data_IF_873223738531
#
_entry.id   IF_873223738531
#
_cell.length_a   1.000
_cell.length_b   1.000
_cell.length_c   1.000
_cell.angle_alpha   90.00
_cell.angle_beta   90.00
_cell.angle_gamma   90.00
#
_symmetry.space_group_name_H-M   'P 1'
#
loop_
_entity.id
_entity.type
_entity.pdbx_description
1 polymer ?
#
# COMPACT_ATOMS: atom_id res chain seq x y z
N UNK A 1 3.92 -10.44 2.68
CA UNK A 1 3.31 -9.62 2.08
C UNK A 1 4.32 -8.38 2.87
N UNK A 2 4.96 -7.41 1.72
CA UNK A 2 5.47 -6.78 2.22
C UNK A 2 4.69 -5.43 2.42
N UNK A 3 5.20 -4.95 3.55
CA UNK A 3 4.36 -3.65 4.17
C UNK A 3 5.56 -2.40 4.38
N UNK A 4 4.75 -1.06 4.26
CA UNK A 4 5.79 0.16 4.27
C UNK A 4 5.42 1.68 5.34
N UNK A 5 5.72 1.36 6.14
CA UNK A 5 5.40 2.10 7.52
C UNK A 5 5.66 3.60 7.33
N UNK A 6 4.80 4.36 7.26
CA UNK A 6 4.44 5.83 7.28
C UNK A 6 4.56 6.12 9.17
N UNK A 7 5.93 7.25 9.39
CA UNK A 7 6.39 7.40 10.39
C UNK A 7 5.27 8.32 11.31
N UNK A 8 5.44 9.07 12.53
CA UNK A 8 5.02 10.61 12.35
C UNK A 8 6.66 11.33 12.47
N UNK A 9 6.46 12.46 12.79
CA UNK A 9 7.45 13.27 12.72
C UNK A 9 8.65 13.44 13.67
N UNK A 10 8.20 12.59 14.77
CA UNK A 10 9.32 12.19 15.46
C UNK A 10 10.13 10.99 15.54
N UNK A 11 9.44 9.97 14.41
CA UNK A 11 9.79 8.86 13.94
C UNK A 11 9.73 7.81 15.12
N UNK A 12 8.85 7.99 15.99
CA UNK A 12 8.77 6.80 17.01
C UNK A 12 7.61 6.54 17.27
N UNK A 13 6.05 6.52 15.82
CA UNK A 13 5.39 6.05 16.01
C UNK A 13 4.89 5.26 14.54
N UNK A 14 4.10 4.18 14.08
CA UNK A 14 3.67 4.19 12.97
C UNK A 14 1.70 4.71 12.75
N UNK A 15 2.11 5.51 11.88
CA UNK A 15 0.90 6.34 11.26
C UNK A 15 0.00 5.92 10.76
N UNK A 16 0.62 5.53 9.63
CA UNK A 16 0.40 4.60 8.38
C UNK A 16 1.34 3.49 8.06
N UNK A 17 0.44 2.90 6.98
CA UNK A 17 1.62 2.04 6.02
C UNK A 17 1.02 1.26 4.78
N UNK A 18 1.31 1.07 3.97
CA UNK A 18 1.42 0.52 2.59
C UNK A 18 1.62 -1.11 2.62
N UNK A 19 0.52 -1.45 1.77
CA UNK A 19 1.12 -2.69 1.56
C UNK A 19 0.65 -2.83 -0.25
N UNK A 20 1.42 -4.10 -0.48
CA UNK A 20 1.78 -4.32 -2.09
C UNK A 20 0.34 -5.04 -2.61
N UNK A 21 -0.42 -5.22 -3.53
CA UNK A 21 -1.72 -4.91 -4.08
C UNK A 21 -1.59 -6.13 -4.80
N UNK A 22 -0.66 -6.66 -5.79
CA UNK A 22 -0.61 -8.16 -6.45
C UNK A 22 -0.43 -9.43 -4.89
N UNK A 23 0.10 -9.23 -4.26
CA UNK A 23 -0.03 -10.22 -3.24
C UNK A 23 -1.64 -10.31 -2.38
N UNK A 24 -2.69 -9.89 -2.32
CA UNK A 24 -3.35 -9.77 -1.46
C UNK A 24 -4.73 -9.14 -2.35
N UNK A 25 -6.13 -9.36 -1.93
CA UNK A 25 -7.40 -8.96 -2.33
C UNK A 25 -8.47 -8.26 -1.30
N UNK A 26 -9.08 -7.45 -1.96
CA UNK A 26 -10.25 -7.02 -0.96
C UNK A 26 -10.49 -7.26 0.08
N UNK A 27 -10.83 -8.93 -0.54
CA UNK A 27 -11.42 -9.74 0.39
C UNK A 27 -10.51 -10.01 1.91
N UNK A 28 -9.31 -10.25 1.21
CA UNK A 28 -8.54 -10.82 2.20
C UNK A 28 -7.96 -9.75 3.37
N UNK A 29 -7.68 -8.27 2.65
CA UNK A 29 -7.70 -7.26 3.45
C UNK A 29 -8.98 -6.93 4.48
N UNK A 30 -10.25 -7.39 3.67
CA UNK A 30 -11.61 -7.06 5.11
C UNK A 30 -11.59 -7.92 6.29
N UNK A 31 -10.61 -9.29 5.70
CA UNK A 31 -10.84 -10.39 6.49
C UNK A 31 -9.57 -10.20 7.80
N UNK A 32 -8.04 -9.62 7.20
CA UNK A 32 -7.19 -9.34 8.27
C UNK A 32 -7.46 -8.47 8.79
N UNK A 33 -8.71 -7.45 8.49
CA UNK A 33 -8.90 -6.36 9.46
C UNK A 33 -10.01 -6.35 10.75
N UNK A 34 -10.68 -7.46 10.22
CA UNK A 34 -11.79 -8.45 11.08
C UNK A 34 -10.91 -8.77 12.33
N UNK A 35 -10.10 -9.86 12.01
CA UNK A 35 -9.36 -10.38 12.60
C UNK A 35 -8.29 -9.83 13.55
N UNK A 36 -8.22 -8.67 13.32
CA UNK A 36 -7.12 -7.41 14.26
C UNK A 36 -7.54 -7.10 15.10
N UNK A 37 -6.83 -7.03 16.76
CA UNK A 37 -7.17 -6.64 17.69
C UNK A 37 -7.75 -5.26 17.96
N UNK A 38 -8.34 -4.41 18.10
CA UNK A 38 -9.05 -3.11 18.30
C UNK A 38 -9.88 -2.64 16.74
N UNK A 39 -9.70 -3.25 15.76
CA UNK A 39 -10.70 -3.14 14.57
C UNK A 39 -11.51 -3.21 14.99
N UNK A 40 -13.29 -2.69 14.39
CA UNK A 40 -14.60 -2.99 14.65
C UNK A 40 -14.66 -2.02 12.81
N UNK A 41 -16.14 -1.80 12.55
CA UNK A 41 -16.68 -1.72 11.75
C UNK A 41 -16.13 -1.87 10.33
N UNK A 42 -15.72 -2.65 9.56
CA UNK A 42 -15.40 -3.17 8.60
C UNK A 42 -16.20 -3.21 7.54
N UNK A 43 -16.28 -1.79 6.54
CA UNK A 43 -16.82 -2.02 5.09
C UNK A 43 -15.87 -1.92 4.09
N UNK A 44 -16.58 -2.46 3.02
CA UNK A 44 -16.41 -2.61 1.83
C UNK A 44 -16.84 -1.62 1.31
N UNK A 45 -15.80 0.05 0.43
CA UNK A 45 -17.08 0.63 0.17
C UNK A 45 -17.03 0.06 -2.15
N UNK A 46 -18.11 0.38 -2.42
CA UNK A 46 -18.31 0.02 -3.17
C UNK A 46 -18.35 1.26 -4.76
N UNK A 47 -18.48 2.44 -4.24
CA UNK A 47 -18.84 3.73 -5.03
C UNK A 47 -17.89 4.86 -5.02
N UNK A 48 -16.96 4.27 -4.00
CA UNK A 48 -16.05 5.72 -3.97
C UNK A 48 -15.11 5.46 -4.64
N UNK A 49 -14.35 5.86 -5.93
CA UNK A 49 -13.19 5.70 -6.48
C UNK A 49 -12.14 4.96 -5.78
N UNK A 50 -12.29 6.10 -4.82
CA UNK A 50 -10.38 5.81 -4.17
C UNK A 50 -10.76 5.16 -2.70
N UNK A 51 -11.89 4.94 -1.90
CA UNK A 51 -11.73 4.70 -0.71
C UNK A 51 -12.27 2.99 -1.20
N UNK A 52 -11.22 1.87 -0.74
CA UNK A 52 -11.79 0.67 -0.64
C UNK A 52 -12.51 0.18 0.23
N UNK A 53 -11.96 0.56 1.77
CA UNK A 53 -12.34 -0.21 2.62
C UNK A 53 -12.56 0.60 3.93
N UNK A 54 -13.75 1.04 4.79
CA UNK A 54 -13.77 1.83 5.80
C UNK A 54 -13.24 0.91 7.00
N UNK A 55 -13.10 1.47 8.38
CA UNK A 55 -12.94 0.60 9.40
C UNK A 55 -12.80 1.64 10.42
N UNK A 56 -12.96 0.93 11.71
CA UNK A 56 -12.26 1.56 13.25
C UNK A 56 -11.65 0.52 13.64
N UNK A 57 -10.62 1.38 14.03
CA UNK A 57 -9.30 0.96 15.03
C UNK A 57 -9.72 1.76 16.41
N UNK A 58 -9.02 0.99 17.51
CA UNK A 58 -9.45 1.69 18.46
C UNK A 58 -10.20 2.79 18.69
N UNK A 59 -11.45 2.42 17.85
CA UNK A 59 -12.75 3.78 18.10
C UNK A 59 -12.53 5.26 16.73
N UNK A 60 -11.18 4.72 16.22
CA UNK A 60 -11.05 6.23 15.45
C UNK A 60 -11.19 5.68 13.77
N UNK A 61 -11.57 6.60 13.19
CA UNK A 61 -11.80 6.07 12.11
C UNK A 61 -10.84 6.02 10.84
N UNK A 62 -10.65 4.74 10.23
CA UNK A 62 -9.70 4.66 9.59
C UNK A 62 -9.80 4.13 8.08
N UNK A 63 -9.64 4.03 6.71
CA UNK A 63 -9.28 3.90 5.61
C UNK A 63 -8.31 2.61 5.47
N UNK A 64 -8.72 2.06 4.03
CA UNK A 64 -7.56 1.14 3.00
C UNK A 64 -7.99 2.21 1.95
N UNK A 65 -7.32 2.97 1.33
CA UNK A 65 -7.20 3.72 0.19
C UNK A 65 -6.01 3.28 -0.87
N UNK A 66 -6.10 3.14 -2.12
CA UNK A 66 -5.39 2.91 -3.20
C UNK A 66 -5.14 4.20 -4.17
N UNK A 67 -4.13 4.72 -3.56
CA UNK A 67 -3.56 5.76 -4.58
C UNK A 67 -3.58 5.77 -6.23
N UNK A 68 -4.11 6.89 -6.32
CA UNK A 68 -3.98 6.93 -8.23
C UNK A 68 -2.81 6.95 -8.87
N UNK A 69 -2.12 5.43 -8.93
CA UNK A 69 -0.95 5.81 -9.66
C UNK A 69 -0.08 4.02 -9.83
N UNK A 70 0.85 4.23 -10.50
CA UNK A 70 1.17 2.66 -10.50
C UNK A 70 1.81 1.78 -9.95
N UNK A 71 2.05 2.38 -8.40
CA UNK A 71 3.13 1.92 -7.28
C UNK A 71 2.76 0.52 -7.09
N UNK A 72 1.35 0.57 -7.04
CA UNK A 72 0.43 -0.86 -6.76
C UNK A 72 0.37 -1.14 -5.47
N UNK A 73 0.06 -0.53 -4.72
CA UNK A 73 0.64 -0.90 -3.12
C UNK A 73 -1.31 0.25 -2.89
N UNK A 74 -1.40 -0.42 -1.72
CA UNK A 74 -2.85 0.07 -0.76
C UNK A 74 -2.51 0.97 0.44
N UNK A 75 -2.64 1.77 0.43
CA UNK A 75 -2.64 2.59 1.63
C UNK A 75 -3.54 2.18 3.03
N UNK A 76 -2.84 2.38 4.28
CA UNK A 76 -4.02 1.65 5.55
C UNK A 76 -3.57 3.25 6.35
N UNK A 77 -4.86 3.42 6.73
CA UNK A 77 -4.31 4.56 8.10
C UNK A 77 -5.49 5.63 8.17
N UNK A 78 -5.15 6.28 9.55
CA UNK A 78 -6.68 6.89 9.74
C UNK A 78 -7.09 7.95 8.61
N UNK A 79 -8.93 8.46 9.05
CA UNK A 79 -8.86 9.03 8.15
C UNK A 79 -8.26 10.34 7.67
N UNK A 80 -8.80 11.56 6.97
CA UNK A 80 -8.57 12.78 7.24
C UNK A 80 -9.08 13.79 8.15
N UNK A 81 -9.86 13.28 8.80
CA UNK A 81 -10.80 14.20 9.28
C UNK A 81 -9.96 13.45 11.04
N UNK A 82 -9.31 12.32 11.10
CA UNK A 82 -8.48 12.18 12.17
C UNK A 82 -6.94 12.60 12.46
N UNK A 83 -6.89 13.68 13.33
CA UNK A 83 -5.92 14.45 12.84
C UNK A 83 -4.66 13.84 13.80
N UNK A 84 -4.99 12.78 14.51
CA UNK A 84 -3.96 12.20 15.54
C UNK A 84 -4.07 10.29 15.04
N UNK A 85 -3.78 9.46 14.45
CA UNK A 85 -4.30 8.35 14.10
C UNK A 85 -3.50 7.97 15.38
N UNK A 86 -3.87 6.67 15.67
CA UNK A 86 -3.42 5.48 16.94
C UNK A 86 -2.40 5.19 16.49
N UNK A 87 -1.10 4.70 17.33
CA UNK A 87 -0.11 3.45 16.94
C UNK A 87 -0.38 2.06 15.94
N UNK A 88 -0.63 2.10 14.78
CA UNK A 88 -0.82 0.95 13.59
C UNK A 88 0.52 0.28 13.92
N UNK A 89 1.07 -0.06 14.77
CA UNK A 89 1.99 -1.23 14.69
C UNK A 89 1.45 -2.98 14.57
N UNK A 90 0.01 -2.69 15.25
CA UNK A 90 -0.61 -3.93 15.45
C UNK A 90 -1.23 -4.00 14.57
N UNK A 91 -1.58 -3.65 13.09
CA UNK A 91 -2.19 -3.87 11.96
C UNK A 91 -1.41 -4.29 11.56
N UNK A 92 -0.11 -3.45 11.06
CA UNK A 92 0.93 -3.92 10.14
C UNK A 92 1.14 -4.94 10.46
N UNK A 93 1.88 -5.65 11.69
CA UNK A 93 2.26 -7.32 11.98
C UNK A 93 0.70 -8.02 11.84
N UNK A 94 0.04 -7.88 11.90
CA UNK A 94 -1.04 -9.01 11.56
C UNK A 94 -0.80 -8.93 9.45
N UNK A 95 -0.84 -7.79 8.65
CA UNK A 95 -0.25 -7.83 7.20
C UNK A 95 0.88 -8.34 7.23
N UNK A 96 1.83 -8.45 8.08
CA UNK A 96 3.14 -9.09 7.71
C UNK A 96 3.16 -10.51 7.66
N UNK A 97 2.21 -10.79 8.79
CA UNK A 97 2.13 -12.26 8.96
C UNK A 97 1.00 -13.08 8.04
N UNK A 98 0.72 -11.81 6.97
CA UNK A 98 -0.28 -12.45 6.03
C UNK A 98 0.71 -13.28 5.04
N UNK A 99 0.14 -14.95 4.59
CA UNK A 99 0.76 -15.59 3.05
C UNK A 99 0.11 -15.62 2.24
N UNK A 100 0.12 -15.17 1.46
CA UNK A 100 -0.81 -15.34 0.04
C UNK A 100 -0.87 -16.47 -0.46
N UNK A 101 -1.71 -17.20 -0.97
CA UNK A 101 -1.98 -18.77 -1.27
C UNK A 101 -0.48 -18.37 -2.71
N UNK A 102 -0.27 -20.25 -2.89
CA UNK A 102 0.70 -20.36 -4.03
C UNK A 102 0.48 -19.34 -5.69
N UNK A 103 -1.03 -19.65 -5.57
CA UNK A 103 -1.39 -19.44 -6.82
C UNK A 103 -1.08 -17.90 -7.26
N UNK A 104 -1.18 -16.94 -6.29
CA UNK A 104 -1.16 -15.64 -5.79
C UNK A 104 0.48 -15.26 -6.07
N UNK A 105 1.47 -16.21 -5.30
CA UNK A 105 2.77 -15.76 -5.22
C UNK A 105 3.09 -15.73 -6.63
N UNK A 106 3.21 -16.93 -7.55
CA UNK A 106 2.93 -16.79 -8.78
C UNK A 106 2.43 -15.24 -9.62
N UNK A 107 1.51 -15.58 -9.56
CA UNK A 107 0.95 -14.06 -10.50
C UNK A 107 1.27 -12.90 -9.89
N UNK A 108 2.14 -12.91 -8.35
CA UNK A 108 2.67 -11.49 -8.12
C UNK A 108 3.68 -11.63 -8.70
N UNK A 109 4.66 -12.65 -9.00
CA UNK A 109 5.91 -12.67 -9.69
C UNK A 109 5.47 -12.65 -11.03
N UNK A 110 5.11 -12.71 -11.76
CA UNK A 110 4.36 -12.58 -13.22
C UNK A 110 4.10 -11.25 -13.61
N UNK A 111 3.36 -10.26 -12.81
CA UNK A 111 2.87 -9.05 -12.70
C UNK A 111 4.37 -7.84 -12.22
N UNK A 112 4.58 -8.38 -11.21
CA UNK A 112 6.07 -7.51 -10.91
C UNK A 112 7.19 -7.63 -12.36
N UNK A 113 7.71 -9.01 -12.76
CA UNK A 113 8.39 -9.01 -13.58
C UNK A 113 8.14 -8.29 -14.95
N UNK A 114 6.58 -8.35 -15.17
CA UNK A 114 5.98 -7.62 -16.34
C UNK A 114 6.52 -5.82 -16.24
N UNK A 115 6.36 -5.24 -14.81
CA UNK A 115 6.41 -4.08 -14.38
C UNK A 115 8.10 -3.43 -14.77
N UNK A 116 8.66 -4.39 -14.11
CA UNK A 116 10.32 -4.08 -14.61
C UNK A 116 11.24 -4.47 -15.78
N UNK A 117 10.26 -5.03 -16.83
CA UNK A 117 10.99 -5.44 -17.76
C UNK A 117 10.66 -4.07 -18.79
N UNK A 118 9.50 -3.42 -18.50
CA UNK A 118 9.19 -2.04 -19.25
C UNK A 118 9.74 -1.11 -19.04
N UNK A 119 10.54 -1.08 -18.07
CA UNK A 119 11.80 0.32 -18.30
C UNK A 119 13.51 0.17 -18.75
N UNK A 120 13.86 -0.94 -19.17
CA UNK A 120 15.00 -1.26 -19.98
C UNK A 120 14.67 -1.06 -21.42
N UNK A 121 14.24 0.53 -22.02
CA UNK A 121 14.51 0.55 -23.01
C UNK A 121 14.82 2.46 -23.15
N UNK A 122 15.54 2.63 -22.36
CA UNK A 122 16.34 4.43 -22.13
C UNK A 122 17.55 3.72 -23.39
N UNK A 123 17.51 4.29 -24.65
CA UNK A 123 18.34 4.13 -26.04
C UNK A 123 19.58 5.18 -25.33
N UNK A 124 20.69 4.48 -25.42
CA UNK A 124 21.80 5.04 -25.64
C UNK A 124 21.59 5.68 -27.01
N UNK A 125 21.75 7.40 -27.00
CA UNK A 125 21.73 7.96 -27.81
C UNK A 125 23.36 8.65 -27.61
N UNK A 126 24.25 7.94 -28.48
CA UNK A 126 25.31 8.67 -28.13
C UNK A 126 25.22 9.90 -29.84
N UNK A 127 25.47 10.70 -29.10
CA UNK A 127 25.67 12.19 -30.31
C UNK A 127 26.84 13.25 -29.96
N UNK A 128 28.07 12.70 -30.28
CA UNK A 128 29.17 13.49 -30.21
C UNK A 128 28.96 14.98 -30.69
N UNK A 129 29.86 15.52 -29.59
CA UNK A 129 30.49 17.07 -29.65
C UNK A 129 30.17 17.49 -31.13
N UNK A 130 30.81 19.17 -31.33
CA UNK A 130 31.26 20.30 -30.54
C UNK A 130 31.02 21.26 -30.27
N UNK A 131 31.58 22.02 -29.18
CA UNK A 131 31.78 23.29 -28.89
C UNK A 131 31.66 24.44 -30.49
N UNK A 132 31.31 25.77 -30.11
CA UNK A 132 31.68 26.70 -30.44
C UNK A 132 32.00 28.03 -29.60
N UNK A 133 33.02 28.42 -29.52
CA UNK A 133 33.50 29.79 -28.61
C UNK A 133 32.91 30.79 -29.88
N UNK A 134 32.35 32.09 -29.37
CA UNK A 134 32.33 33.22 -29.62
C UNK A 134 31.78 34.59 -28.99
#
# INVERSE_FOLDING_TARGET
MNTFPILNSDCAHILAFEIEHPYITMHAITRLLATTEGVTDVRLRRLERDFKIEFKFRSLPYVVWEPHGADGRYWIGPDAETPRGADVAALRTTFERYRPSALRMLYGSLVSSLQFTGLSKKRHNTRRTPLRVS
#
